data_IF_677812327820
#
_entry.id   IF_677812327820
#
_cell.length_a   1.000
_cell.length_b   1.000
_cell.length_c   1.000
_cell.angle_alpha   90.00
_cell.angle_beta   90.00
_cell.angle_gamma   90.00
#
_symmetry.space_group_name_H-M   'P 1'
#
loop_
_entity.id
_entity.type
_entity.pdbx_description
1 polymer ?
#
# COMPACT_ATOMS: atom_id res chain seq x y z
N UNK A 1 23.18 11.84 6.32
CA UNK A 1 23.32 13.07 5.64
C UNK A 1 22.58 13.20 3.87
N UNK A 2 21.35 12.26 4.08
CA UNK A 2 20.60 12.65 2.80
C UNK A 2 20.12 14.08 2.76
N UNK A 3 19.45 14.55 1.69
CA UNK A 3 18.55 15.72 1.55
C UNK A 3 17.32 15.11 0.56
N UNK A 4 16.42 15.61 1.13
CA UNK A 4 14.65 15.23 0.53
C UNK A 4 14.04 16.20 -0.34
N UNK A 5 13.40 16.06 -1.27
CA UNK A 5 12.37 17.00 -2.31
C UNK A 5 11.32 16.54 -1.97
N UNK A 6 10.46 16.96 -0.93
CA UNK A 6 8.97 16.34 -0.98
C UNK A 6 7.91 17.09 -1.61
N UNK A 7 7.84 16.55 -2.13
CA UNK A 7 6.08 16.63 -3.41
C UNK A 7 4.60 16.59 -2.68
N UNK A 8 4.15 16.29 -1.52
CA UNK A 8 2.86 16.41 -1.26
C UNK A 8 2.08 16.23 -2.40
N UNK A 9 0.28 15.21 -2.26
CA UNK A 9 -0.71 15.80 -3.43
C UNK A 9 -0.53 17.06 -3.27
N UNK A 10 -1.13 17.30 -4.62
CA UNK A 10 -1.76 18.50 -4.48
C UNK A 10 -3.14 18.77 -3.97
N UNK A 11 -4.08 17.69 -3.91
CA UNK A 11 -5.22 17.89 -2.73
C UNK A 11 -4.70 18.03 -1.37
N UNK A 12 -3.78 17.94 -1.15
CA UNK A 12 -3.37 18.19 0.07
C UNK A 12 -2.34 19.27 0.81
N UNK A 13 -2.42 20.40 0.10
CA UNK A 13 -0.67 21.20 0.50
C UNK A 13 -0.70 21.74 1.77
N UNK A 14 -1.99 21.63 2.17
CA UNK A 14 -1.76 22.87 3.57
C UNK A 14 -1.28 21.60 5.05
N UNK A 15 -1.51 20.01 4.74
CA UNK A 15 -0.96 18.39 5.27
C UNK A 15 0.79 18.67 5.30
N UNK A 16 0.81 18.69 3.67
CA UNK A 16 2.37 18.69 3.63
C UNK A 16 2.76 19.69 4.17
N UNK A 17 2.62 20.50 4.32
CA UNK A 17 3.24 22.05 4.86
C UNK A 17 3.83 22.18 5.93
N UNK A 18 2.26 21.38 6.97
CA UNK A 18 2.51 21.09 8.10
C UNK A 18 3.18 19.88 8.45
N UNK A 19 3.72 18.96 8.13
CA UNK A 19 4.42 18.34 7.69
C UNK A 19 6.14 18.74 8.04
N UNK A 20 6.07 19.36 7.11
CA UNK A 20 8.02 20.09 7.07
C UNK A 20 7.72 20.95 8.43
N UNK A 21 6.85 21.65 8.54
CA UNK A 21 7.03 22.26 9.67
C UNK A 21 7.31 22.01 11.27
N UNK A 22 6.61 20.59 11.06
CA UNK A 22 6.95 19.68 12.29
C UNK A 22 8.55 19.59 12.18
N UNK A 23 8.87 19.31 10.77
CA UNK A 23 10.44 19.01 11.37
C UNK A 23 11.06 19.85 11.41
N UNK A 24 10.54 20.80 11.29
CA UNK A 24 11.74 22.39 10.96
C UNK A 24 11.34 22.37 13.31
N UNK A 25 10.38 22.22 13.40
CA UNK A 25 10.49 22.54 14.79
C UNK A 25 11.01 21.86 15.71
N UNK A 26 11.06 20.03 15.22
CA UNK A 26 11.77 19.14 15.65
C UNK A 26 13.38 19.57 15.39
N UNK A 27 13.93 20.54 14.87
CA UNK A 27 15.17 21.18 15.11
C UNK A 27 16.11 20.55 13.50
N UNK A 28 15.03 19.90 12.83
CA UNK A 28 15.83 19.49 11.12
C UNK A 28 16.84 20.45 11.01
N UNK A 29 17.34 20.66 10.61
CA UNK A 29 18.60 21.67 9.95
C UNK A 29 17.69 21.78 8.49
N UNK A 30 17.88 23.52 8.10
CA UNK A 30 17.84 24.04 6.78
C UNK A 30 17.99 23.34 5.80
N UNK A 31 17.58 23.18 4.81
CA UNK A 31 18.12 22.60 3.75
C UNK A 31 17.97 21.03 3.43
N UNK A 32 17.80 20.07 4.83
CA UNK A 32 17.73 18.96 4.36
C UNK A 32 16.53 18.17 4.29
N UNK A 33 14.77 18.63 4.42
CA UNK A 33 13.63 18.53 3.67
C UNK A 33 13.10 19.79 3.29
N UNK A 34 12.66 20.13 1.87
CA UNK A 34 12.77 21.05 1.27
C UNK A 34 11.40 20.33 0.34
N UNK A 35 10.30 21.42 0.95
CA UNK A 35 9.01 21.17 0.14
C UNK A 35 8.93 21.96 -1.34
N UNK A 36 8.07 21.30 -2.23
CA UNK A 36 7.80 21.43 -3.51
C UNK A 36 5.97 21.29 -3.78
N UNK A 37 5.70 22.33 -3.69
CA UNK A 37 3.79 22.01 -4.14
C UNK A 37 3.48 22.35 -5.58
N UNK A 38 2.61 21.49 -6.38
CA UNK A 38 2.29 21.21 -7.66
C UNK A 38 1.93 19.92 -7.89
N UNK A 39 1.14 20.19 -9.25
CA UNK A 39 0.29 18.93 -9.29
C UNK A 39 1.07 17.66 -10.19
N UNK A 40 1.36 17.36 -11.76
CA UNK A 40 1.27 16.35 -12.53
C UNK A 40 2.90 17.04 -13.11
N UNK A 41 3.13 18.00 -13.07
CA UNK A 41 3.67 18.61 -13.97
C UNK A 41 5.14 18.82 -13.07
N UNK A 42 4.70 19.39 -12.04
CA UNK A 42 6.17 19.60 -10.94
C UNK A 42 6.30 18.38 -10.48
N UNK A 43 5.66 17.19 -10.35
CA UNK A 43 6.13 15.81 -10.20
C UNK A 43 6.80 15.23 -11.47
N UNK A 44 6.82 15.51 -12.64
CA UNK A 44 6.73 15.08 -13.89
C UNK A 44 8.44 16.15 -13.84
N UNK A 45 8.53 17.31 -13.73
CA UNK A 45 10.11 17.72 -13.57
C UNK A 45 10.84 17.50 -12.76
N UNK A 46 10.49 16.98 -11.28
CA UNK A 46 11.29 16.37 -10.27
C UNK A 46 11.78 14.97 -10.58
N UNK A 47 11.39 14.11 -10.99
CA UNK A 47 11.04 12.60 -11.69
C UNK A 47 12.63 13.05 -12.93
N UNK A 48 12.16 14.13 -13.45
CA UNK A 48 13.60 14.18 -14.72
C UNK A 48 14.91 14.93 -14.27
N UNK A 49 14.82 15.31 -13.16
CA UNK A 49 16.22 15.78 -12.84
C UNK A 49 16.92 14.71 -12.54
N UNK A 50 18.53 14.94 -13.24
CA UNK A 50 19.38 14.77 -13.39
C UNK A 50 20.14 14.02 -11.87
N UNK A 51 20.02 15.01 -10.83
CA UNK A 51 20.80 14.90 -10.04
C UNK A 51 20.35 14.33 -8.56
N UNK A 52 18.93 13.61 -8.56
CA UNK A 52 18.49 12.94 -7.57
C UNK A 52 19.02 11.16 -7.33
N UNK A 53 19.71 10.82 -6.91
CA UNK A 53 20.33 9.72 -6.44
C UNK A 53 18.90 8.38 -5.83
N UNK A 54 17.55 9.24 -5.55
CA UNK A 54 16.46 8.54 -5.49
C UNK A 54 14.80 8.50 -5.95
N UNK A 55 14.31 8.09 -6.07
CA UNK A 55 12.59 8.36 -6.12
C UNK A 55 12.09 7.51 -5.04
N UNK A 56 11.31 7.99 -4.42
CA UNK A 56 10.48 7.15 -3.41
C UNK A 56 9.34 7.85 -3.83
N UNK A 57 8.02 7.19 -4.22
CA UNK A 57 6.94 6.92 -5.00
C UNK A 57 5.79 6.34 -3.87
N UNK A 58 4.69 7.01 -3.59
CA UNK A 58 3.52 6.59 -3.23
C UNK A 58 2.19 7.23 -4.05
N UNK A 59 0.97 5.75 -4.44
CA UNK A 59 -0.15 6.63 -5.06
C UNK A 59 0.23 5.21 -6.53
N UNK A 60 -0.99 5.45 -7.30
CA UNK A 60 -1.88 4.77 -8.55
C UNK A 60 -0.26 4.00 -9.01
N UNK A 61 -0.77 2.32 -9.39
CA UNK A 61 -0.24 1.66 -10.36
C UNK A 61 0.20 2.16 -11.23
N UNK A 62 -0.67 2.84 -12.05
CA UNK A 62 -0.36 3.51 -13.06
C UNK A 62 0.69 4.36 -13.59
N UNK A 63 0.86 5.24 -12.53
CA UNK A 63 1.90 6.78 -11.80
C UNK A 63 3.08 5.68 -11.91
N UNK A 64 3.33 4.57 -11.02
CA UNK A 64 4.27 3.95 -10.69
C UNK A 64 5.08 3.12 -11.91
N UNK A 65 4.04 2.85 -12.72
CA UNK A 65 4.69 2.21 -13.97
C UNK A 65 5.15 3.08 -14.94
N UNK A 66 4.65 4.22 -14.87
CA UNK A 66 5.32 5.44 -15.69
C UNK A 66 6.96 6.01 -15.09
N UNK A 67 7.10 5.94 -13.67
CA UNK A 67 8.17 6.39 -13.41
C UNK A 67 9.50 5.50 -13.41
N UNK A 68 8.58 4.03 -13.45
CA UNK A 68 9.58 2.83 -13.78
C UNK A 68 10.08 2.84 -14.65
N UNK A 69 9.47 2.92 -16.04
CA UNK A 69 10.04 3.46 -17.47
C UNK A 69 10.56 4.10 -17.83
N UNK A 70 10.55 5.58 -16.77
CA UNK A 70 11.21 6.50 -17.15
C UNK A 70 12.85 6.52 -16.71
N UNK A 71 12.42 6.02 -15.26
CA UNK A 71 14.10 5.95 -14.58
C UNK A 71 14.44 3.85 -15.21
N UNK A 72 14.47 3.31 -16.62
CA UNK A 72 14.77 2.49 -16.63
C UNK A 72 16.59 2.57 -17.82
N UNK A 73 16.98 1.87 -17.58
CA UNK A 73 18.18 2.66 -18.15
C UNK A 73 19.09 3.58 -17.02
N UNK A 74 18.54 3.74 -15.57
CA UNK A 74 19.77 4.39 -14.75
C UNK A 74 19.62 3.84 -13.55
N UNK A 75 20.17 2.42 -13.25
CA UNK A 75 20.77 1.91 -12.71
C UNK A 75 20.70 2.26 -11.09
N UNK A 76 21.51 3.35 -11.41
CA UNK A 76 22.33 4.18 -10.31
C UNK A 76 21.38 4.75 -9.15
N UNK A 77 20.34 4.99 -9.99
CA UNK A 77 19.02 5.58 -9.28
C UNK A 77 17.99 4.85 -7.77
N UNK A 78 17.78 4.99 -7.20
CA UNK A 78 16.99 4.26 -6.18
C UNK A 78 15.45 4.36 -6.65
N UNK A 79 14.39 3.55 -7.61
CA UNK A 79 13.31 3.73 -7.10
C UNK A 79 12.78 2.69 -5.75
N UNK A 80 11.78 3.21 -5.32
CA UNK A 80 11.08 2.50 -4.43
C UNK A 80 9.60 3.18 -4.87
N UNK A 81 8.60 2.24 -4.74
CA UNK A 81 7.11 2.49 -5.50
C UNK A 81 6.55 1.33 -4.79
N UNK A 82 5.68 2.45 -3.56
CA UNK A 82 4.76 1.97 -2.55
C UNK A 82 3.17 2.33 -3.72
N UNK A 83 2.76 1.35 -4.13
CA UNK A 83 1.19 1.44 -5.30
C UNK A 83 -0.08 0.70 -4.44
N UNK A 84 -1.06 0.84 -5.27
CA UNK A 84 -2.38 0.49 -4.33
C UNK A 84 -2.19 -1.03 -4.74
N UNK A 85 -3.56 -1.70 -4.06
CA UNK A 85 -4.01 -2.87 -3.88
C UNK A 85 -5.63 -3.32 -4.18
N UNK A 86 -5.71 -4.50 -4.58
CA UNK A 86 -6.96 -4.98 -4.93
C UNK A 86 -6.97 -6.14 -3.59
N UNK A 87 -6.88 -5.79 -2.32
CA UNK A 87 -6.64 -6.22 -1.34
C UNK A 87 -7.96 -7.22 -0.81
N UNK A 88 -7.23 -8.41 -0.93
CA UNK A 88 -8.86 -9.49 -0.44
C UNK A 88 -8.85 -9.86 1.13
N UNK A 89 -10.09 -9.64 1.80
CA UNK A 89 -10.58 -9.87 3.55
C UNK A 89 -11.28 -11.39 2.89
N UNK A 90 -10.89 -12.41 4.02
CA UNK A 90 -11.39 -13.70 3.65
C UNK A 90 -12.16 -13.81 5.29
N UNK A 91 -13.28 -14.34 5.22
CA UNK A 91 -14.12 -14.36 6.29
C UNK A 91 -14.68 -15.93 6.23
N UNK A 92 -14.24 -16.97 7.44
CA UNK A 92 -14.00 -18.24 7.50
C UNK A 92 -14.53 -18.40 9.37
N UNK A 93 -16.19 -18.64 9.31
CA UNK A 93 -16.78 -19.56 10.15
C UNK A 93 -16.47 -18.71 11.58
N UNK A 94 -16.42 -17.01 11.36
CA UNK A 94 -16.17 -16.51 12.56
C UNK A 94 -17.08 -16.50 14.06
N UNK A 95 -16.73 -16.83 15.50
CA UNK A 95 -17.55 -16.96 16.21
C UNK A 95 -18.40 -15.66 17.31
N UNK A 96 -17.96 -14.69 16.62
CA UNK A 96 -18.74 -13.32 16.75
C UNK A 96 -18.94 -12.59 15.41
N UNK A 97 -20.10 -12.40 14.88
CA UNK A 97 -20.30 -11.63 13.83
C UNK A 97 -20.37 -10.38 13.96
N UNK A 98 -20.73 -9.70 15.18
CA UNK A 98 -20.20 -8.28 15.40
C UNK A 98 -19.14 -8.03 15.73
N UNK A 99 -18.07 -8.80 15.77
CA UNK A 99 -16.59 -8.37 15.97
C UNK A 99 -16.45 -8.67 14.36
N UNK A 100 -16.71 -9.56 13.54
CA UNK A 100 -16.23 -9.74 12.19
C UNK A 100 -16.62 -8.64 11.55
N UNK A 101 -18.06 -8.51 11.69
CA UNK A 101 -18.65 -6.85 10.92
C UNK A 101 -18.08 -6.06 11.48
N UNK A 102 -17.13 -5.86 12.43
CA UNK A 102 -16.50 -4.19 12.68
C UNK A 102 -15.00 -4.37 12.12
N UNK A 103 -14.13 -5.20 11.87
CA UNK A 103 -13.21 -5.78 11.96
C UNK A 103 -13.16 -5.33 10.08
N UNK A 104 -14.37 -5.94 9.43
CA UNK A 104 -14.83 -5.84 7.89
C UNK A 104 -14.70 -4.38 7.52
N UNK A 105 -15.71 -3.62 8.43
CA UNK A 105 -15.88 -1.76 8.05
C UNK A 105 -14.68 -1.11 8.65
N UNK A 106 -14.10 -1.51 9.68
CA UNK A 106 -12.75 -1.11 9.80
C UNK A 106 -11.74 -1.43 8.77
N UNK A 107 -11.81 -2.44 8.18
CA UNK A 107 -10.61 -2.67 6.61
C UNK A 107 -11.50 -2.24 5.22
N UNK A 108 -12.56 -1.89 5.43
CA UNK A 108 -13.10 -1.48 4.04
C UNK A 108 -13.33 -0.07 4.03
N UNK A 109 -14.13 0.51 4.97
CA UNK A 109 -14.67 1.96 4.83
C UNK A 109 -13.96 2.92 5.60
N UNK A 110 -12.88 2.56 6.73
CA UNK A 110 -12.28 4.06 7.29
C UNK A 110 -11.52 5.05 6.06
N UNK A 111 -11.70 5.66 7.02
CA UNK A 111 -11.17 6.93 6.35
C UNK A 111 -11.70 6.98 4.91
N UNK A 112 -13.38 6.84 4.56
CA UNK A 112 -13.92 6.59 2.98
C UNK A 112 -13.40 5.66 2.21
N UNK A 113 -12.32 4.35 2.77
CA UNK A 113 -11.82 3.70 1.89
C UNK A 113 -10.62 3.64 1.04
N UNK A 114 -10.12 5.23 2.22
CA UNK A 114 -8.93 5.73 1.02
C UNK A 114 -7.85 5.51 1.73
N UNK A 115 -7.18 4.20 1.31
CA UNK A 115 -6.01 3.53 2.20
C UNK A 115 -5.81 2.72 1.36
N UNK A 116 -4.70 2.88 0.75
CA UNK A 116 -4.30 1.68 0.25
C UNK A 116 -4.16 -0.32 0.48
N UNK A 117 -4.66 -0.01 1.89
CA UNK A 117 -4.72 -1.03 2.38
C UNK A 117 -5.86 -1.81 2.89
N UNK A 118 -6.68 -0.94 2.41
CA UNK A 118 -8.29 -1.10 2.27
C UNK A 118 -8.58 -2.44 1.88
N UNK A 119 -9.37 -2.83 2.34
CA UNK A 119 -10.34 -4.32 2.04
C UNK A 119 -11.18 -3.90 0.37
N UNK A 120 -10.77 -3.96 -0.36
CA UNK A 120 -11.81 -3.87 -1.89
C UNK A 120 -12.42 -5.52 -2.36
N UNK A 121 -11.77 -6.62 -1.64
CA UNK A 121 -12.33 -7.93 -1.99
C UNK A 121 -12.74 -8.24 -0.59
N UNK A 122 -13.77 -9.07 -0.34
CA UNK A 122 -14.68 -9.64 0.47
C UNK A 122 -14.69 -11.27 0.11
N UNK A 123 -14.48 -12.03 0.74
CA UNK A 123 -14.62 -13.37 0.41
C UNK A 123 -15.24 -13.99 1.32
N UNK A 124 -16.31 -14.52 1.45
CA UNK A 124 -17.60 -14.97 2.47
C UNK A 124 -17.74 -16.40 1.39
N UNK A 125 -17.93 -17.11 2.94
CA UNK A 125 -17.53 -19.02 2.79
C UNK A 125 -19.25 -18.70 2.67
N UNK A 126 -20.03 -19.53 1.64
CA UNK A 126 -21.41 -19.94 1.44
C UNK A 126 -21.89 -20.88 2.68
N UNK A 127 -22.90 -20.47 2.84
CA UNK A 127 -23.67 -21.22 4.03
C UNK A 127 -24.35 -20.21 4.89
N UNK A 128 -25.10 -20.74 6.01
CA UNK A 128 -26.21 -20.25 6.64
C UNK A 128 -24.92 -19.35 7.52
N UNK A 129 -24.11 -19.31 8.00
CA UNK A 129 -23.26 -18.23 9.07
C UNK A 129 -22.71 -17.29 8.10
N UNK A 130 -22.17 -17.86 6.93
CA UNK A 130 -21.78 -16.37 6.13
C UNK A 130 -22.61 -15.75 5.25
N UNK A 131 -23.95 -16.27 5.62
CA UNK A 131 -25.08 -15.04 4.83
C UNK A 131 -25.45 -14.58 6.22
N UNK A 132 -25.70 -14.81 7.08
CA UNK A 132 -25.93 -14.25 8.46
C UNK A 132 -24.94 -13.22 9.09
N UNK A 133 -23.60 -13.66 8.37
CA UNK A 133 -22.69 -12.25 8.29
C UNK A 133 -22.36 -10.90 7.46
N UNK A 134 -23.22 -11.64 6.50
CA UNK A 134 -23.11 -10.33 5.27
C UNK A 134 -24.54 -9.78 5.26
N UNK A 135 -25.28 -10.29 5.92
CA UNK A 135 -26.69 -9.82 6.61
C UNK A 135 -26.40 -8.99 7.40
N UNK A 136 -25.56 -9.04 8.12
CA UNK A 136 -25.56 -7.94 9.52
C UNK A 136 -24.34 -6.97 9.16
N UNK A 137 -23.32 -7.40 7.89
CA UNK A 137 -22.78 -6.27 7.36
C UNK A 137 -23.14 -5.16 7.19
N UNK A 138 -23.99 -5.56 5.79
CA UNK A 138 -25.07 -4.57 5.30
C UNK A 138 -25.75 -3.80 6.13
N UNK A 139 -26.70 -4.40 7.37
CA UNK A 139 -27.43 -3.76 8.08
C UNK A 139 -26.91 -2.79 8.96
N UNK A 140 -25.41 -3.31 9.26
CA UNK A 140 -24.45 -1.92 10.33
C UNK A 140 -23.99 -0.88 9.07
N UNK A 141 -23.43 -1.07 7.77
CA UNK A 141 -23.06 -0.54 7.26
C UNK A 141 -23.82 0.86 6.52
N UNK A 142 -25.19 0.30 6.46
CA UNK A 142 -26.31 0.75 5.70
C UNK A 142 -26.43 2.30 7.07
N UNK A 143 -26.32 2.05 7.96
CA UNK A 143 -26.10 3.19 9.19
C UNK A 143 -24.78 4.12 8.93
N UNK A 144 -23.80 4.00 8.45
CA UNK A 144 -22.92 4.60 8.39
C UNK A 144 -22.90 6.13 7.04
N UNK A 145 -23.16 7.06 7.61
CA UNK A 145 -23.62 8.02 7.39
C UNK A 145 -22.16 8.88 7.23
N UNK A 146 -21.73 9.51 5.98
CA UNK A 146 -20.77 10.45 6.03
C UNK A 146 -20.46 12.25 6.34
N UNK A 147 -20.11 12.37 7.21
CA UNK A 147 -19.95 14.11 7.59
C UNK A 147 -19.21 14.79 7.82
N UNK A 148 -19.10 15.97 8.37
CA UNK A 148 -17.94 16.99 8.46
C UNK A 148 -17.05 16.39 9.78
N UNK A 149 -15.91 16.38 9.46
CA UNK A 149 -14.77 16.04 10.69
C UNK A 149 -15.36 16.61 12.07
N UNK A 150 -16.25 17.84 11.80
CA UNK A 150 -16.66 18.78 13.76
C UNK A 150 -17.78 18.52 13.69
N UNK A 151 -18.70 17.53 12.88
CA UNK A 151 -19.99 16.96 13.05
C UNK A 151 -20.42 16.52 14.45
N UNK A 152 -21.73 16.58 14.75
CA UNK A 152 -21.94 15.94 15.72
C UNK A 152 -23.43 15.27 15.64
N UNK A 153 -23.46 14.38 15.79
CA UNK A 153 -22.12 13.05 16.63
C UNK A 153 -21.15 12.79 15.37
N UNK A 154 -19.77 13.00 16.00
CA UNK A 154 -18.95 12.57 15.30
C UNK A 154 -19.16 11.30 14.00
N UNK A 155 -18.69 11.54 13.18
CA UNK A 155 -19.07 10.67 11.96
C UNK A 155 -18.16 9.60 11.57
N UNK A 156 -18.40 8.04 11.82
CA UNK A 156 -17.44 6.82 11.34
C UNK A 156 -16.45 7.57 10.34
N UNK A 157 -17.18 8.20 9.16
CA UNK A 157 -15.61 8.70 7.93
C UNK A 157 -16.27 10.17 7.41
N UNK A 158 -15.40 10.83 6.90
CA UNK A 158 -15.60 11.65 6.11
C UNK A 158 -15.80 11.34 4.72
N UNK A 159 -15.95 12.72 4.02
CA UNK A 159 -15.87 12.94 2.73
C UNK A 159 -14.47 12.02 1.62
N UNK A 160 -14.68 11.24 0.48
CA UNK A 160 -13.16 11.85 0.00
C UNK A 160 -12.76 12.52 -0.44
N UNK A 161 -11.35 12.74 -1.33
CA UNK A 161 -10.58 13.53 -1.09
C UNK A 161 -11.18 14.55 -1.87
N UNK A 162 -12.04 14.17 -3.06
CA UNK A 162 -12.58 15.45 -4.00
C UNK A 162 -14.11 14.91 -4.22
N UNK A 163 -14.96 15.67 -5.34
CA UNK A 163 -15.96 15.11 -5.69
C UNK A 163 -16.08 14.03 -6.72
N UNK A 164 -14.78 14.29 -7.85
CA UNK A 164 -14.27 13.42 -8.71
C UNK A 164 -14.15 12.26 -8.61
N UNK A 165 -13.89 11.80 -6.99
CA UNK A 165 -13.29 10.41 -6.34
C UNK A 165 -14.79 9.95 -5.89
N UNK A 166 -15.66 10.90 -5.17
CA UNK A 166 -17.01 10.29 -5.45
C UNK A 166 -17.29 9.89 -6.87
N UNK A 167 -17.63 10.60 -7.78
CA UNK A 167 -18.08 10.05 -8.95
C UNK A 167 -17.27 8.84 -9.22
N UNK A 168 -15.99 8.62 -9.17
CA UNK A 168 -15.19 7.67 -9.87
C UNK A 168 -16.30 6.24 -9.35
N UNK A 169 -15.98 6.26 -7.57
CA UNK A 169 -16.34 5.18 -6.92
C UNK A 169 -17.72 4.80 -7.59
N UNK A 170 -18.80 6.36 -7.82
CA UNK A 170 -20.23 5.69 -8.55
C UNK A 170 -20.18 5.10 -9.68
N UNK A 171 -19.36 5.43 -11.26
CA UNK A 171 -19.03 5.18 -12.43
C UNK A 171 -18.73 3.53 -11.95
N UNK A 172 -17.87 3.05 -11.25
CA UNK A 172 -17.39 1.72 -10.59
C UNK A 172 -18.07 0.64 -10.17
N UNK A 173 -18.99 1.19 -9.40
CA UNK A 173 -20.38 0.74 -8.76
C UNK A 173 -21.16 0.14 -9.90
N UNK A 174 -21.62 1.49 -10.67
CA UNK A 174 -22.64 1.08 -12.06
C UNK A 174 -22.01 -0.05 -12.71
N UNK A 175 -20.60 -0.05 -13.13
CA UNK A 175 -20.47 -0.80 -14.17
C UNK A 175 -19.83 -2.43 -13.72
N UNK A 176 -19.87 -2.21 -12.52
CA UNK A 176 -20.14 -3.65 -11.60
C UNK A 176 -21.52 -4.09 -11.89
N UNK A 177 -22.76 -3.39 -11.66
CA UNK A 177 -24.10 -3.80 -11.88
C UNK A 177 -23.87 -4.19 -13.49
N UNK A 178 -23.80 -3.12 -13.93
CA UNK A 178 -23.47 -3.16 -15.90
C UNK A 178 -23.19 -4.83 -16.13
N UNK A 179 -22.15 -5.79 -15.70
CA UNK A 179 -21.38 -6.89 -15.72
C UNK A 179 -22.10 -7.94 -14.98
N UNK A 180 -23.59 -7.59 -14.15
CA UNK A 180 -24.18 -8.37 -13.52
C UNK A 180 -23.95 -8.69 -12.30
N UNK A 181 -23.22 -7.65 -11.52
CA UNK A 181 -23.25 -7.61 -9.60
C UNK A 181 -24.32 -7.20 -9.20
N UNK A 182 -24.23 -7.82 -8.13
CA UNK A 182 -25.82 -7.55 -7.54
C UNK A 182 -25.47 -6.61 -5.93
N UNK A 183 -26.04 -5.45 -6.00
CA UNK A 183 -26.05 -4.50 -5.40
C UNK A 183 -26.52 -4.98 -3.81
N UNK A 184 -25.64 -5.04 -3.26
CA UNK A 184 -26.33 -5.79 -1.57
C UNK A 184 -26.81 -3.93 -0.83
N UNK A 185 -25.66 -3.21 -0.99
CA UNK A 185 -25.72 -1.68 -0.90
C UNK A 185 -25.47 -0.80 -1.09
N UNK A 186 -26.91 -0.05 -1.82
CA UNK A 186 -26.60 1.44 -2.62
C UNK A 186 -25.42 2.44 -2.15
N UNK A 187 -24.63 2.86 -3.33
CA UNK A 187 -24.12 4.11 -2.89
C UNK A 187 -24.65 5.48 -3.00
N UNK A 188 -24.88 6.03 -1.97
CA UNK A 188 -25.63 7.84 -1.84
C UNK A 188 -24.70 8.66 -1.64
N UNK A 189 -24.40 9.57 -2.73
CA UNK A 189 -23.91 10.87 -2.04
C UNK A 189 -24.78 11.51 -1.03
N UNK A 190 -24.56 11.76 0.32
CA UNK A 190 -25.72 12.41 1.38
C UNK A 190 -25.85 13.96 0.53
N UNK A 191 -25.21 14.90 0.25
CA UNK A 191 -25.31 16.14 -0.62
C UNK A 191 -24.82 15.99 -2.20
N UNK A 192 -25.79 16.23 -2.88
CA UNK A 192 -25.70 16.12 -4.52
C UNK A 192 -24.28 16.97 -4.57
N UNK A 193 -23.22 17.02 -5.42
CA UNK A 193 -22.12 17.65 -5.60
C UNK A 193 -21.14 18.01 -4.62
N UNK A 194 -20.92 16.67 -3.75
CA UNK A 194 -20.01 16.94 -2.79
C UNK A 194 -19.32 15.48 -2.72
N UNK A 195 -18.34 15.43 -1.84
CA UNK A 195 -17.39 14.32 -1.69
C UNK A 195 -18.30 13.44 -0.70
N UNK A 196 -19.19 13.72 -0.27
CA UNK A 196 -19.74 12.82 0.86
C UNK A 196 -20.66 11.48 0.35
N UNK A 197 -20.00 10.29 0.24
CA UNK A 197 -20.44 9.33 -0.26
C UNK A 197 -20.62 7.85 0.72
N UNK A 198 -21.88 7.52 0.86
CA UNK A 198 -22.17 6.17 1.99
C UNK A 198 -21.56 5.09 1.44
N UNK A 199 -21.06 4.26 2.69
CA UNK A 199 -20.46 2.70 1.94
C UNK A 199 -21.16 2.31 1.05
N UNK A 200 -21.13 1.46 0.06
CA UNK A 200 -21.34 0.39 -0.96
C UNK A 200 -21.04 -1.12 -0.41
N UNK A 201 -21.75 -1.68 -0.95
CA UNK A 201 -21.37 -3.46 -1.27
C UNK A 201 -21.90 -4.10 -2.66
N UNK A 202 -21.17 -4.98 -2.99
CA UNK A 202 -21.93 -5.24 -4.62
C UNK A 202 -21.75 -7.33 -4.11
N UNK A 203 -22.31 -7.94 -4.72
CA UNK A 203 -21.91 -9.25 -4.58
C UNK A 203 -21.94 -9.49 -6.29
N UNK A 204 -20.74 -10.47 -6.57
CA UNK A 204 -19.82 -10.10 -7.66
C UNK A 204 -20.25 -11.50 -7.98
N UNK A 205 -20.46 -12.59 -7.45
CA UNK A 205 -20.82 -14.06 -8.02
C UNK A 205 -21.66 -14.36 -9.35
N UNK A 206 -22.16 -13.56 -9.74
CA UNK A 206 -22.90 -13.24 -11.21
C UNK A 206 -22.18 -12.44 -11.87
N UNK A 207 -21.15 -11.90 -11.57
CA UNK A 207 -20.48 -10.78 -12.79
C UNK A 207 -19.41 -11.38 -13.21
N UNK A 208 -19.29 -11.04 -15.16
CA UNK A 208 -18.39 -11.57 -15.60
C UNK A 208 -17.26 -10.34 -15.95
N UNK A 209 -16.26 -10.76 -16.19
CA UNK A 209 -15.52 -10.01 -16.93
C UNK A 209 -14.83 -8.23 -16.09
N UNK A 210 -14.66 -8.75 -15.04
CA UNK A 210 -14.20 -7.46 -13.90
C UNK A 210 -13.24 -7.04 -13.84
N UNK A 211 -12.77 -5.77 -14.27
CA UNK A 211 -11.62 -5.38 -14.27
C UNK A 211 -10.87 -6.17 -12.71
N UNK A 212 -9.56 -6.50 -13.00
CA UNK A 212 -8.66 -6.02 -11.57
C UNK A 212 -8.42 -4.66 -11.63
N UNK A 213 -8.67 -3.63 -11.03
CA UNK A 213 -8.72 -2.24 -10.71
C UNK A 213 -9.02 -2.47 -9.61
N UNK A 214 -7.93 -1.62 -8.40
CA UNK A 214 -8.09 -0.58 -7.37
C UNK A 214 -9.32 0.36 -7.73
N UNK A 215 -10.49 0.30 -7.18
CA UNK A 215 -11.26 1.80 -6.49
C UNK A 215 -10.90 2.23 -5.60
N UNK A 216 -10.61 3.36 -5.40
CA UNK A 216 -9.61 3.99 -3.99
C UNK A 216 -11.41 4.92 -3.51
N UNK A 217 -11.79 3.88 -2.78
CA UNK A 217 -13.24 4.21 -1.46
C UNK A 217 -14.28 3.59 -1.57
N UNK A 218 -15.13 3.91 -0.70
CA UNK A 218 -16.06 2.96 0.08
C UNK A 218 -16.59 2.35 -0.29
N UNK A 219 -16.41 0.94 -1.38
CA UNK A 219 -17.25 0.33 -2.63
C UNK A 219 -16.36 -1.31 -2.02
N UNK A 220 -16.96 -1.88 -1.38
CA UNK A 220 -16.70 -3.34 -1.14
C UNK A 220 -17.49 -4.45 -2.05
N UNK A 221 -16.79 -5.01 -2.56
CA UNK A 221 -16.72 -5.97 -3.85
C UNK A 221 -16.92 -7.45 -2.92
N UNK A 222 -17.93 -8.15 -3.00
CA UNK A 222 -17.90 -9.76 -2.44
C UNK A 222 -18.16 -11.00 -2.94
N UNK A 223 -17.32 -11.73 -2.72
CA UNK A 223 -17.65 -12.90 -3.75
C UNK A 223 -17.59 -14.51 -2.61
N UNK A 224 -18.44 -15.53 -3.10
CA UNK A 224 -18.56 -16.41 -2.08
C UNK A 224 -17.68 -17.50 -2.65
N UNK A 225 -17.37 -18.35 -1.77
CA UNK A 225 -16.38 -19.59 -1.66
C UNK A 225 -16.93 -20.39 -1.37
N UNK A 226 -16.66 -21.93 -1.35
CA UNK A 226 -17.05 -23.38 -0.70
C UNK A 226 -16.15 -23.50 -0.01
N UNK A 227 -14.77 -23.95 -0.30
CA UNK A 227 -13.78 -24.52 1.02
C UNK A 227 -12.46 -23.38 0.87
N UNK A 228 -11.74 -23.80 1.91
CA UNK A 228 -10.94 -22.70 2.19
C UNK A 228 -9.74 -22.52 0.81
N UNK A 229 -9.11 -23.30 0.54
CA UNK A 229 -8.46 -23.52 -0.60
C UNK A 229 -8.97 -22.80 -1.90
N UNK A 230 -10.13 -22.91 -2.37
CA UNK A 230 -10.86 -22.23 -3.14
C UNK A 230 -10.76 -20.13 -2.56
N UNK A 231 -10.92 -20.33 -1.21
CA UNK A 231 -10.30 -18.47 -1.09
C UNK A 231 -9.27 -18.19 -1.40
N UNK A 232 -8.29 -19.11 -0.85
CA UNK A 232 -6.54 -18.67 -1.17
C UNK A 232 -6.44 -18.15 -2.24
N UNK A 233 -6.92 -19.21 -3.39
CA UNK A 233 -6.88 -19.39 -5.04
C UNK A 233 -7.66 -18.00 -5.44
N UNK A 234 -8.96 -17.34 -4.79
CA UNK A 234 -9.30 -16.25 -5.12
C UNK A 234 -8.77 -14.96 -5.04
N UNK A 235 -8.36 -15.16 -3.16
CA UNK A 235 -7.45 -14.05 -2.96
C UNK A 235 -6.06 -13.77 -3.96
N UNK A 236 -5.57 -14.98 -4.27
CA UNK A 236 -4.22 -14.52 -4.47
C UNK A 236 -4.61 -13.86 -6.64
N UNK A 237 -5.54 -14.51 -7.17
CA UNK A 237 -6.40 -13.71 -8.18
C UNK A 237 -6.21 -12.53 -8.08
N UNK A 238 -5.13 -11.98 -8.54
CA UNK A 238 -4.79 -10.51 -8.66
C UNK A 238 -3.74 -10.05 -9.00
N UNK A 239 -3.56 -9.23 -9.72
CA UNK A 239 -2.26 -8.76 -10.07
C UNK A 239 -1.63 -7.70 -9.02
N UNK A 240 -2.30 -7.27 -7.89
CA UNK A 240 -1.64 -6.65 -6.96
C UNK A 240 -1.09 -7.78 -5.96
N UNK A 241 -0.68 -6.98 -4.57
CA UNK A 241 -0.16 -8.03 -3.53
C UNK A 241 0.68 -7.15 -2.22
N UNK A 242 -0.50 -5.77 -2.03
CA UNK A 242 -0.09 -5.04 -1.03
C UNK A 242 -0.76 -5.91 0.49
N UNK A 243 -1.95 -6.17 0.83
CA UNK A 243 -2.19 -6.51 2.07
C UNK A 243 -3.80 -8.04 1.80
N UNK A 244 -3.58 -8.97 2.74
CA UNK A 244 -4.16 -9.90 2.71
C UNK A 244 -4.63 -9.63 4.25
N UNK A 245 -5.94 -10.80 4.01
CA UNK A 245 -6.09 -10.95 5.96
C UNK A 245 -7.56 -12.24 5.91
N UNK A 246 -7.60 -12.87 7.23
CA UNK A 246 -8.31 -13.49 7.81
C UNK A 246 -9.09 -13.22 8.71
N UNK A 247 -10.46 -13.14 8.77
CA UNK A 247 -11.11 -13.18 10.07
C UNK A 247 -11.57 -14.49 10.35
N UNK A 248 -11.51 -15.73 11.43
CA UNK A 248 -11.77 -16.80 11.70
C UNK A 248 -11.37 -17.05 13.40
N UNK A 249 -11.55 -18.16 13.70
CA UNK A 249 -11.28 -18.41 15.07
C UNK A 249 -9.99 -19.65 14.91
N UNK A 250 -9.49 -19.89 13.27
CA UNK A 250 -8.80 -21.37 13.34
C UNK A 250 -7.81 -21.06 12.47
N UNK A 251 -6.40 -21.18 13.60
CA UNK A 251 -5.06 -20.93 13.45
C UNK A 251 -4.83 -21.33 12.46
N UNK A 252 -4.76 -23.23 12.77
CA UNK A 252 -4.42 -23.62 11.05
C UNK A 252 -4.73 -23.32 9.54
N UNK A 253 -5.76 -22.69 9.29
CA UNK A 253 -6.08 -21.63 8.37
C UNK A 253 -5.23 -20.31 7.99
N UNK A 254 -5.11 -19.52 8.99
CA UNK A 254 -4.40 -18.83 9.32
C UNK A 254 -2.63 -18.99 8.69
N UNK A 255 -2.44 -19.91 9.44
CA UNK A 255 -0.51 -20.51 8.57
C UNK A 255 -0.54 -20.70 7.50
N UNK A 256 -2.06 -21.62 6.64
CA UNK A 256 -2.01 -21.59 5.30
C UNK A 256 -1.98 -20.60 4.54
N UNK A 257 -2.71 -19.42 5.09
CA UNK A 257 -3.14 -18.35 4.19
C UNK A 257 -1.74 -17.89 3.99
N UNK A 258 -0.92 -17.64 5.69
CA UNK A 258 0.56 -16.67 5.44
C UNK A 258 1.37 -17.17 4.98
N UNK A 259 1.50 -19.12 4.54
CA UNK A 259 2.37 -19.24 3.59
C UNK A 259 1.96 -18.84 2.28
N UNK A 260 0.69 -19.14 2.01
CA UNK A 260 0.32 -18.97 0.08
C UNK A 260 -0.23 -17.84 0.04
N UNK A 261 -0.32 -16.72 0.27
CA UNK A 261 -0.76 -15.39 0.34
C UNK A 261 0.23 -14.40 -0.77
N UNK A 262 -0.07 -14.17 -1.14
CA UNK A 262 0.45 -13.24 -2.12
C UNK A 262 0.62 -11.39 -2.01
N UNK A 263 0.75 -11.19 -0.49
CA UNK A 263 0.77 -10.26 -0.38
C UNK A 263 2.13 -10.03 0.55
N UNK A 264 2.48 -8.47 0.60
CA UNK A 264 3.41 -7.96 1.64
C UNK A 264 2.68 -7.89 3.25
N UNK A 265 1.63 -7.87 3.18
CA UNK A 265 1.01 -7.72 4.66
C UNK A 265 -0.07 -8.73 4.68
N UNK A 266 -0.17 -9.51 5.97
CA UNK A 266 -0.93 -10.68 6.24
C UNK A 266 -1.64 -10.38 7.46
N UNK A 267 -2.81 -10.39 7.19
CA UNK A 267 -3.38 -9.69 8.92
C UNK A 267 -4.17 -11.03 9.45
N UNK A 268 -4.01 -11.51 10.78
CA UNK A 268 -5.00 -12.45 11.08
C UNK A 268 -5.96 -11.78 12.62
N UNK A 269 -7.68 -11.50 12.20
CA UNK A 269 -8.50 -10.95 12.97
C UNK A 269 -8.27 -9.36 13.60
N UNK A 270 -7.66 -9.04 12.76
CA UNK A 270 -6.92 -7.46 13.26
C UNK A 270 -7.74 -6.80 11.30
N UNK A 271 -8.12 -5.41 11.69
CA UNK A 271 -8.16 -4.94 10.23
C UNK A 271 -6.52 -5.17 8.91
N UNK A 272 -7.12 -4.71 8.04
CA UNK A 272 -6.33 -5.09 6.50
C UNK A 272 -5.40 -3.62 7.09
N UNK A 273 -5.86 -2.91 7.22
CA UNK A 273 -5.52 -0.78 7.76
C UNK A 273 -4.58 -1.24 8.55
N UNK A 274 -4.47 -1.94 9.42
CA UNK A 274 -3.59 -2.26 10.46
C UNK A 274 -2.20 -2.56 10.27
N UNK A 275 -1.15 -1.61 10.19
CA UNK A 275 0.56 -2.06 9.55
C UNK A 275 1.24 -1.62 10.97
N UNK A 276 2.15 -2.24 11.16
CA UNK A 276 3.06 -1.62 12.22
C UNK A 276 4.24 -0.87 11.79
N UNK A 277 4.51 -0.08 12.26
CA UNK A 277 6.17 1.01 11.71
C UNK A 277 7.45 0.07 12.14
N UNK A 278 7.55 -0.75 12.73
CA UNK A 278 8.51 -1.09 13.33
C UNK A 278 8.43 -2.55 12.28
N UNK A 279 7.64 -2.86 11.43
CA UNK A 279 7.79 -3.86 10.34
C UNK A 279 8.03 -3.58 9.27
N UNK A 280 8.04 -5.00 7.71
CA UNK A 280 8.54 -4.30 6.36
C UNK A 280 6.93 -3.69 5.95
N UNK A 281 6.49 -2.50 5.21
CA UNK A 281 5.37 -2.32 4.55
C UNK A 281 5.69 -2.11 2.90
N UNK A 282 4.61 -2.57 2.75
CA UNK A 282 4.86 -2.75 1.09
C UNK A 282 4.08 -3.94 0.08
N UNK A 283 4.32 -4.27 -0.99
CA UNK A 283 3.28 -5.29 -1.58
C UNK A 283 4.24 -5.73 -2.75
N UNK A 284 3.51 -6.88 -3.37
CA UNK A 284 4.65 -7.58 -4.50
C UNK A 284 3.79 -7.33 -5.77
N UNK A 285 4.27 -7.94 -6.69
CA UNK A 285 3.31 -7.65 -8.17
C UNK A 285 3.34 -5.83 -8.43
N UNK A 286 1.81 -5.44 -8.75
CA UNK A 286 1.03 -4.21 -9.10
C UNK A 286 1.17 -3.28 -7.89
N UNK A 287 1.63 -3.90 -7.02
CA UNK A 287 1.45 -2.76 -5.71
C UNK A 287 2.92 -2.34 -5.31
N UNK A 288 3.96 -2.64 -5.93
CA UNK A 288 5.33 -2.05 -5.37
C UNK A 288 6.45 -2.75 -6.68
N UNK A 289 7.80 -2.54 -6.04
CA UNK A 289 8.97 -3.07 -6.78
C UNK A 289 10.11 -3.77 -5.82
N UNK A 290 9.30 -4.72 -5.10
CA UNK A 290 10.24 -5.05 -4.17
C UNK A 290 11.18 -4.21 -3.23
N UNK A 291 10.97 -2.94 -3.01
CA UNK A 291 11.84 -2.01 -1.71
C UNK A 291 10.60 -1.68 -0.81
N UNK A 292 10.35 -2.83 -0.02
CA UNK A 292 9.34 -2.38 1.51
C UNK A 292 10.34 -1.03 2.07
N UNK A 293 8.97 -0.31 2.16
CA UNK A 293 8.99 0.98 2.97
C UNK A 293 9.34 0.36 4.58
N UNK A 294 8.60 1.60 5.27
CA UNK A 294 8.73 1.59 7.06
C UNK A 294 10.27 1.47 7.46
N UNK A 295 9.99 0.02 8.41
CA UNK A 295 11.61 -0.04 8.65
C UNK A 295 12.32 -0.68 7.96
N UNK A 296 12.40 -0.85 6.28
CA UNK A 296 13.30 -1.42 5.51
C UNK A 296 13.81 0.01 4.88
N UNK A 297 13.25 1.12 4.56
CA UNK A 297 13.64 2.02 4.33
C UNK A 297 14.94 2.92 4.20
N UNK A 298 15.27 2.72 5.51
CA UNK A 298 16.60 3.45 5.63
C UNK A 298 17.55 2.47 5.26
N UNK A 299 17.59 1.14 5.23
CA UNK A 299 18.71 0.46 4.32
C UNK A 299 18.91 1.24 2.69
N UNK A 300 17.71 1.08 2.37
CA UNK A 300 18.20 1.62 0.70
C UNK A 300 18.66 3.09 0.50
N UNK A 301 18.21 3.65 1.65
CA UNK A 301 18.50 4.78 2.06
C UNK A 301 20.13 5.48 2.29
N UNK A 302 20.69 4.07 2.66
CA UNK A 302 22.29 4.25 2.75
C UNK A 302 23.15 3.19 2.18
N UNK A 303 24.10 3.27 1.57
CA UNK A 303 25.16 2.68 1.21
C UNK A 303 25.78 2.38 1.66
N UNK A 304 25.88 1.07 1.87
CA UNK A 304 26.70 -0.04 2.76
C UNK A 304 28.41 0.21 2.14
N UNK A 305 28.78 0.82 2.79
CA UNK A 305 30.39 0.58 2.72
C UNK A 305 31.39 -0.66 3.68
N UNK A 306 32.05 -1.35 2.93
CA UNK A 306 33.45 -1.88 3.22
C UNK A 306 34.28 -1.68 3.34
N UNK A 307 35.24 -1.73 4.57
CA UNK A 307 36.54 -0.80 4.23
C UNK A 307 37.41 -2.09 5.27
N UNK A 308 38.64 -2.36 4.86
CA UNK A 308 39.78 -3.05 5.35
C UNK A 308 41.08 -2.40 6.08
N UNK A 309 41.14 -2.02 7.08
CA UNK A 309 41.81 -1.01 8.03
C UNK A 309 43.28 -1.56 8.79
N UNK A 310 44.36 -1.19 8.77
CA UNK A 310 45.14 -1.57 9.28
C UNK A 310 46.03 -0.58 10.16
N UNK A 311 45.81 -0.12 10.81
CA UNK A 311 47.22 1.02 11.56
C UNK A 311 48.52 1.71 11.40
N UNK A 312 49.32 0.46 10.75
CA UNK A 312 50.63 0.63 10.51
C UNK A 312 50.70 0.15 9.03
N UNK A 313 51.66 0.61 8.30
CA UNK A 313 51.98 -0.21 6.82
C UNK A 313 53.07 -1.50 6.96
N UNK A 314 52.77 -2.66 6.97
CA UNK A 314 53.76 -3.64 7.69
C UNK A 314 53.48 -4.18 6.29
N UNK A 315 54.89 -5.02 5.93
CA UNK A 315 55.18 -5.65 4.69
C UNK A 315 54.22 -7.31 5.16
N UNK A 316 54.04 -8.01 4.52
CA UNK A 316 52.79 -9.27 4.84
C UNK A 316 54.21 -10.41 5.05
N UNK A 317 54.33 -11.51 6.29
CA UNK A 317 55.05 -12.25 6.43
C UNK A 317 55.64 -13.19 5.23
N UNK A 318 53.94 -13.24 4.38
CA UNK A 318 53.92 -13.76 2.94
C UNK A 318 54.09 -13.15 2.14
N UNK A 319 54.47 -13.18 0.80
CA UNK A 319 53.79 -12.20 -0.18
C UNK A 319 53.75 -12.95 -1.24
N UNK A 320 52.92 -12.80 -2.19
CA UNK A 320 52.27 -13.05 -2.84
C UNK A 320 53.58 -13.35 -3.80
N UNK A 321 53.18 -14.79 -5.20
CA UNK A 321 54.25 -15.49 -5.82
C UNK A 321 54.48 -14.36 -7.00
N UNK A 322 56.15 -14.34 -6.50
CA UNK A 322 56.34 -14.19 -7.10
C UNK A 322 56.96 -12.13 -7.04
N UNK A 323 56.90 -12.20 -6.37
CA UNK A 323 56.97 -10.33 -5.28
C UNK A 323 57.95 -10.97 -4.31
N UNK A 324 59.30 -9.94 -4.71
CA UNK A 324 60.29 -10.26 -4.25
C UNK A 324 61.33 -8.70 -3.69
N UNK A 325 61.43 -8.52 -2.48
CA UNK A 325 61.77 -6.95 -2.19
C UNK A 325 63.28 -7.34 -1.33
N UNK A 326 63.97 -8.36 -1.87
CA UNK A 326 65.17 -8.49 -2.03
C UNK A 326 65.94 -7.45 -2.35
N UNK A 327 66.73 -6.85 -1.54
CA UNK A 327 67.73 -6.07 -2.91
C UNK A 327 68.72 -6.70 -3.98
N UNK A 328 67.84 -6.34 -5.05
CA UNK A 328 68.69 -7.34 -6.23
C UNK A 328 70.00 -6.61 -6.31
N UNK A 329 71.53 -7.04 -6.47
CA UNK A 329 72.50 -6.75 -6.82
C UNK A 329 72.43 -6.24 -8.36
N UNK A 330 72.33 -4.47 -8.17
CA UNK A 330 72.77 -4.03 -9.25
C UNK A 330 73.75 -4.56 -9.90
N UNK A 331 73.27 -5.59 -10.80
CA UNK A 331 74.55 -5.70 -12.33
C UNK A 331 75.41 -4.55 -13.01
N UNK A 332 76.41 -4.11 -12.84
CA UNK A 332 77.02 -2.73 -12.87
C UNK A 332 77.56 -3.41 -14.36
N UNK A 333 76.46 -3.55 -15.90
CA UNK A 333 76.95 -4.06 -17.12
C UNK A 333 78.07 -2.55 -17.28
N UNK A 334 79.22 -2.93 -17.09
CA UNK A 334 80.18 -2.10 -17.68
C UNK A 334 80.05 -1.81 -19.16
#
# INVERSE_FOLDING_TARGET
GNTVIFKPSELTPLTGEAVVKLWEQAGLPPGVLNLVQGGRETGQALSALSDIDGLLFTGSAGTGYQLHRQLAGQPEKILALEMGGNNPLIVEDPDDIDAAVHLTIQSAFITAGQRCTCARRLLVKRGAQGDAFLKRLVDVSARLVPAAWDADPQPFMGGLISEQAALNVLNAWQNHVARGAKTLLEPRQVQPGTSLLTPSIVEMSGASNVPDEEVFGPLLCVWRYDDFDAAIAMANNTRYGLSSGLISPHREKFDQLLLEARAGIVNWNKPLTGAASTAPFGGVGASGNHRASAWYAADYCAWPMASLETPALTLPETLSPGLDFSEGDRHESA
#
